data_IF_742504845921
#
_entry.id   IF_742504845921
#
_cell.length_a   1.000
_cell.length_b   1.000
_cell.length_c   1.000
_cell.angle_alpha   90.00
_cell.angle_beta   90.00
_cell.angle_gamma   90.00
#
_symmetry.space_group_name_H-M   'P 1'
#
loop_
_entity.id
_entity.type
_entity.pdbx_description
1 polymer ?
#
# COMPACT_ATOMS: atom_id res chain seq x y z
N UNK A 1 -7.24 -37.12 12.78
CA UNK A 1 -6.96 -35.91 12.18
C UNK A 1 -5.06 -35.89 13.38
N UNK A 2 -3.94 -36.04 13.30
CA UNK A 2 -2.98 -35.87 14.00
C UNK A 2 -2.74 -34.39 14.22
N UNK A 3 -2.61 -34.43 15.75
CA UNK A 3 -2.23 -33.07 16.38
C UNK A 3 -0.97 -32.65 15.69
N UNK A 4 -0.98 -31.14 15.85
CA UNK A 4 0.09 -30.31 15.26
C UNK A 4 1.07 -30.64 16.05
N UNK A 5 2.94 -30.88 15.51
CA UNK A 5 3.91 -31.22 16.24
C UNK A 5 4.00 -30.42 17.62
N UNK A 6 3.91 -28.98 17.36
CA UNK A 6 3.89 -28.12 18.63
C UNK A 6 2.22 -28.41 19.61
N UNK A 7 1.17 -28.58 19.15
CA UNK A 7 0.47 -29.17 19.78
C UNK A 7 1.19 -30.81 20.90
N UNK A 8 1.60 -31.35 19.85
CA UNK A 8 2.21 -32.66 20.91
C UNK A 8 3.21 -32.11 21.81
N UNK A 9 4.24 -30.96 21.61
CA UNK A 9 5.07 -31.09 22.65
C UNK A 9 4.74 -29.74 23.64
N UNK A 10 3.72 -29.12 23.41
CA UNK A 10 2.81 -28.21 24.22
C UNK A 10 2.21 -28.86 25.39
N UNK A 11 1.76 -30.55 24.68
CA UNK A 11 0.01 -31.53 25.42
C UNK A 11 1.32 -32.40 26.33
N UNK A 12 3.05 -32.21 26.11
CA UNK A 12 3.18 -33.03 27.18
C UNK A 12 3.86 -32.71 28.38
N UNK A 13 2.86 -31.50 28.92
CA UNK A 13 3.23 -30.58 29.97
C UNK A 13 1.24 -30.20 30.28
N UNK A 14 0.40 -30.57 31.04
CA UNK A 14 -0.68 -29.97 31.08
C UNK A 14 -1.11 -28.94 31.08
N UNK A 15 -0.09 -28.24 31.89
CA UNK A 15 0.16 -26.94 32.02
C UNK A 15 0.34 -25.64 30.54
N UNK A 16 0.82 -26.48 29.81
CA UNK A 16 1.21 -25.82 28.28
C UNK A 16 0.25 -25.92 27.69
N UNK A 17 -0.41 -27.03 27.34
CA UNK A 17 -1.77 -27.11 26.98
C UNK A 17 -3.06 -26.11 26.94
N UNK A 18 -3.18 -26.07 28.38
CA UNK A 18 -4.15 -24.64 28.87
C UNK A 18 -3.43 -23.56 28.44
N UNK A 19 -2.06 -23.25 28.68
CA UNK A 19 -1.76 -21.55 28.20
C UNK A 19 -1.92 -21.73 26.71
N UNK A 20 -1.57 -22.25 25.83
CA UNK A 20 -1.90 -22.23 24.59
C UNK A 20 -3.39 -22.48 23.73
N UNK A 21 -3.89 -22.70 24.12
CA UNK A 21 -5.38 -22.68 24.22
C UNK A 21 -6.00 -21.37 24.94
N UNK A 22 -5.72 -20.59 25.15
CA UNK A 22 -6.01 -19.21 25.13
C UNK A 22 -5.19 -18.68 24.93
N UNK A 23 -3.85 -18.41 24.27
CA UNK A 23 -3.26 -17.41 23.58
C UNK A 23 -3.82 -17.80 21.72
N UNK A 24 -3.17 -15.88 21.45
CA UNK A 24 -4.25 -15.29 20.44
C UNK A 24 -2.88 -15.77 19.31
N UNK A 25 -3.17 -15.48 17.97
CA UNK A 25 -2.28 -15.72 17.05
C UNK A 25 -1.01 -14.75 17.78
N UNK A 26 -1.10 -13.54 17.52
CA UNK A 26 0.03 -12.64 17.59
C UNK A 26 0.63 -13.26 19.34
N UNK A 27 0.19 -14.03 19.77
CA UNK A 27 0.94 -14.66 21.42
C UNK A 27 1.47 -15.78 20.59
N UNK A 28 0.74 -16.72 20.00
CA UNK A 28 1.74 -18.06 19.38
C UNK A 28 2.82 -17.21 18.36
N UNK A 29 2.70 -16.24 17.64
CA UNK A 29 3.57 -15.57 16.73
C UNK A 29 4.54 -15.08 17.36
N UNK A 30 4.55 -14.44 18.69
CA UNK A 30 5.63 -14.23 19.81
C UNK A 30 6.13 -15.20 20.23
N UNK A 31 5.49 -16.34 20.61
CA UNK A 31 6.02 -17.27 21.02
C UNK A 31 7.18 -18.04 20.18
N UNK A 32 6.67 -18.33 18.81
CA UNK A 32 7.36 -18.87 18.03
C UNK A 32 8.67 -18.41 17.77
N UNK A 33 8.49 -17.03 17.63
CA UNK A 33 9.79 -16.26 17.33
C UNK A 33 10.89 -16.01 18.83
N UNK A 34 10.29 -16.45 20.15
CA UNK A 34 11.14 -16.46 21.25
C UNK A 34 11.80 -18.20 22.05
N UNK A 35 11.10 -19.22 21.26
CA UNK A 35 11.47 -20.38 21.72
C UNK A 35 11.82 -21.13 20.56
N UNK A 36 12.68 -21.55 20.37
CA UNK A 36 13.72 -22.60 19.38
C UNK A 36 12.30 -23.90 18.94
N UNK A 37 11.96 -24.53 19.98
CA UNK A 37 10.50 -25.34 19.46
C UNK A 37 9.61 -24.96 19.13
N UNK A 38 9.13 -24.25 19.22
CA UNK A 38 7.83 -23.64 18.56
C UNK A 38 8.44 -22.84 17.06
N UNK A 39 9.44 -22.29 17.27
CA UNK A 39 9.87 -21.65 16.25
C UNK A 39 10.02 -22.84 14.72
N UNK A 40 10.76 -23.93 15.41
CA UNK A 40 11.09 -25.09 14.45
C UNK A 40 9.48 -25.90 14.05
N UNK A 41 8.70 -25.95 15.07
CA UNK A 41 7.66 -26.73 15.08
C UNK A 41 6.17 -25.80 14.14
N UNK A 42 6.19 -24.45 14.10
CA UNK A 42 5.18 -23.49 13.65
C UNK A 42 5.74 -22.45 12.31
N UNK A 43 7.33 -22.06 12.65
CA UNK A 43 7.80 -21.13 11.50
C UNK A 43 8.65 -21.92 10.52
N UNK A 44 9.03 -22.92 10.65
CA UNK A 44 9.73 -24.01 9.51
C UNK A 44 9.17 -24.75 8.63
N UNK A 45 7.65 -24.88 9.22
CA UNK A 45 6.50 -25.48 8.36
C UNK A 45 5.70 -23.96 7.81
N UNK A 46 5.80 -24.01 6.11
CA UNK A 46 5.17 -22.95 5.51
C UNK A 46 3.68 -22.74 5.71
N UNK A 47 3.24 -23.82 5.76
CA UNK A 47 1.77 -23.92 5.74
C UNK A 47 1.48 -23.53 7.36
N UNK A 48 2.04 -23.77 8.23
CA UNK A 48 1.62 -23.47 9.81
C UNK A 48 2.07 -22.18 9.94
N UNK A 49 3.22 -21.45 9.80
CA UNK A 49 3.64 -20.49 9.58
C UNK A 49 2.35 -19.67 8.90
N UNK A 50 1.85 -20.00 7.34
CA UNK A 50 0.91 -19.21 6.80
C UNK A 50 -0.54 -18.99 7.39
N UNK A 51 -0.91 -20.36 7.72
CA UNK A 51 -2.38 -20.12 9.01
C UNK A 51 -2.19 -19.23 10.20
N UNK A 52 -0.99 -19.20 10.97
CA UNK A 52 -0.77 -18.29 11.91
C UNK A 52 -1.00 -16.68 11.60
N UNK A 53 0.09 -16.79 10.34
CA UNK A 53 -0.03 -15.34 9.94
C UNK A 53 -1.40 -14.25 9.32
N UNK A 54 -2.41 -15.40 8.62
CA UNK A 54 -3.13 -15.23 8.28
C UNK A 54 -4.15 -14.95 9.38
N UNK A 55 -3.90 -15.23 11.15
CA UNK A 55 -4.67 -14.98 12.36
C UNK A 55 -4.41 -14.10 12.76
N UNK A 56 -2.80 -13.62 12.53
CA UNK A 56 -2.79 -12.36 13.06
C UNK A 56 -3.15 -10.95 12.44
N UNK A 57 -3.68 -10.23 13.75
CA UNK A 57 -4.09 -8.61 13.39
C UNK A 57 -3.08 -7.85 12.73
N UNK A 58 -3.00 -6.81 12.49
CA UNK A 58 -2.42 -6.15 11.22
C UNK A 58 -1.13 -5.35 12.49
N UNK A 59 -0.08 -4.92 12.28
CA UNK A 59 0.58 -4.97 13.04
C UNK A 59 1.17 -3.28 13.21
N UNK A 60 0.21 -2.62 12.68
CA UNK A 60 0.64 -1.45 12.16
C UNK A 60 1.98 -0.95 11.36
N UNK A 61 2.75 -1.73 10.85
CA UNK A 61 4.36 -1.47 10.51
C UNK A 61 3.93 -0.53 9.21
N UNK A 62 2.99 -0.64 8.34
CA UNK A 62 3.04 0.24 7.28
C UNK A 62 2.65 1.46 7.33
N UNK A 63 1.97 1.78 8.45
CA UNK A 63 1.97 3.49 9.05
C UNK A 63 3.25 3.70 9.44
N UNK A 64 4.25 3.03 10.23
CA UNK A 64 5.09 3.18 10.66
C UNK A 64 5.90 3.40 9.68
N UNK A 65 6.53 3.14 8.53
CA UNK A 65 7.11 3.19 7.20
C UNK A 65 6.96 4.54 6.76
N UNK A 66 5.27 4.73 6.48
CA UNK A 66 4.76 6.01 6.30
C UNK A 66 5.05 6.88 7.07
N UNK A 67 4.99 7.51 8.32
CA UNK A 67 5.24 8.49 9.08
C UNK A 67 6.86 8.71 9.33
N UNK A 68 7.64 7.56 8.51
CA UNK A 68 9.29 7.71 8.48
C UNK A 68 9.46 8.42 6.86
N UNK A 69 9.03 7.92 5.67
CA UNK A 69 8.98 8.11 4.86
C UNK A 69 8.64 9.46 4.38
N UNK A 70 7.53 9.95 4.56
CA UNK A 70 6.45 11.06 4.33
C UNK A 70 6.65 12.17 5.06
N UNK A 71 6.95 13.03 4.62
CA UNK A 71 7.37 14.87 5.23
C UNK A 71 5.87 15.76 4.26
N UNK A 72 5.61 16.09 5.78
CA UNK A 72 4.27 16.83 6.14
C UNK A 72 4.92 18.33 5.14
N UNK A 73 3.67 18.76 4.47
CA UNK A 73 4.58 20.35 3.87
C UNK A 73 4.50 21.41 4.98
N UNK A 74 4.34 22.56 4.88
CA UNK A 74 4.55 23.38 5.66
C UNK A 74 2.70 23.85 5.75
N UNK A 75 2.20 23.30 4.78
CA UNK A 75 0.52 23.68 4.75
C UNK A 75 -0.16 22.85 6.00
N UNK A 76 0.12 21.94 5.92
CA UNK A 76 -0.42 21.00 7.05
C UNK A 76 -0.23 21.57 8.22
N UNK A 77 0.86 22.28 9.20
CA UNK A 77 1.08 22.69 10.02
C UNK A 77 0.27 24.42 9.82
N UNK A 78 0.00 24.90 8.88
CA UNK A 78 -0.40 26.20 8.59
C UNK A 78 -1.85 26.00 8.96
N UNK A 79 -2.38 25.16 8.18
CA UNK A 79 -4.03 25.18 8.10
C UNK A 79 -4.80 24.23 8.93
N UNK A 80 -4.28 23.75 10.36
CA UNK A 80 -4.69 22.97 10.99
C UNK A 80 -4.99 21.42 10.36
N UNK A 81 -4.73 20.81 9.18
CA UNK A 81 -5.12 19.51 8.79
C UNK A 81 -4.87 18.31 9.68
N UNK A 82 -6.19 17.52 9.14
CA UNK A 82 -5.80 16.72 10.23
C UNK A 82 -5.22 15.23 9.51
N UNK A 83 -4.40 14.22 9.93
CA UNK A 83 -3.81 13.01 9.83
C UNK A 83 -4.85 11.99 10.20
N UNK A 84 -4.79 11.14 9.53
CA UNK A 84 -5.89 10.20 8.82
C UNK A 84 -5.43 8.75 8.99
N UNK A 85 -3.86 8.55 9.20
CA UNK A 85 -2.39 7.73 9.21
C UNK A 85 -2.97 7.08 10.22
N UNK A 86 -3.58 5.92 10.56
CA UNK A 86 -4.03 4.92 11.65
C UNK A 86 -4.16 3.66 10.97
N UNK A 87 -3.35 2.56 11.77
CA UNK A 87 -3.29 1.48 11.28
C UNK A 87 -5.43 1.18 11.50
N UNK A 88 -5.89 0.68 10.83
CA UNK A 88 -7.18 0.21 10.58
C UNK A 88 -7.25 -1.09 11.73
N UNK A 89 -6.47 -1.64 12.37
CA UNK A 89 -6.33 -2.63 13.59
C UNK A 89 -6.26 -2.18 14.78
N UNK A 90 -6.04 -0.63 14.81
CA UNK A 90 -6.19 -0.34 16.19
C UNK A 90 -7.27 0.86 16.53
N UNK A 91 -7.88 0.41 15.33
CA UNK A 91 -9.39 1.54 15.49
C UNK A 91 -10.42 0.42 16.08
N UNK A 92 -11.37 0.66 17.12
CA UNK A 92 -12.45 0.06 17.81
C UNK A 92 -13.53 0.73 17.02
N UNK A 93 -14.86 0.31 16.75
CA UNK A 93 -14.35 -1.70 16.14
C UNK A 93 -13.29 -0.84 15.26
N UNK A 94 -13.02 -2.30 14.56
CA UNK A 94 -11.85 -2.50 13.38
C UNK A 94 -12.59 -2.26 12.35
N UNK A 95 -12.51 -1.23 11.74
CA UNK A 95 -13.22 -0.50 10.56
C UNK A 95 -12.70 -0.87 9.21
N UNK A 96 -11.51 -1.35 9.10
CA UNK A 96 -10.78 -1.46 7.81
C UNK A 96 -10.57 -3.11 7.13
N UNK A 97 -10.92 -3.58 5.71
CA UNK A 97 -10.79 -4.61 5.53
C UNK A 97 -8.89 -4.70 5.58
N UNK A 98 -8.88 -6.13 6.04
CA UNK A 98 -7.90 -6.95 6.09
C UNK A 98 -7.69 -8.31 5.44
N UNK A 99 -6.23 -8.10 4.91
CA UNK A 99 -6.08 -9.54 3.68
C UNK A 99 -4.86 -9.71 4.30
N UNK A 100 -4.36 -11.05 4.07
CA UNK A 100 -2.66 -11.52 4.32
C UNK A 100 -2.00 -10.87 2.90
N UNK A 101 -1.13 -10.26 3.02
CA UNK A 101 -0.65 -10.09 2.24
C UNK A 101 0.21 -10.99 1.51
N UNK A 102 0.44 -10.27 0.00
CA UNK A 102 0.44 -11.62 -1.20
C UNK A 102 1.75 -12.59 -0.89
N UNK A 103 2.80 -11.06 -0.78
CA UNK A 103 4.58 -12.09 -0.83
C UNK A 103 4.68 -12.49 0.45
N UNK A 104 4.27 -12.06 1.83
CA UNK A 104 5.11 -12.69 3.41
C UNK A 104 3.63 -13.51 3.69
N UNK A 105 2.78 -12.84 3.71
CA UNK A 105 1.55 -13.91 4.35
C UNK A 105 0.81 -13.03 5.49
N UNK A 106 1.56 -12.08 6.09
CA UNK A 106 1.05 -11.36 7.39
C UNK A 106 -0.29 -10.64 6.28
N UNK A 107 -0.98 -10.72 7.55
CA UNK A 107 -2.54 -9.76 7.70
C UNK A 107 -2.32 -8.27 7.53
N UNK A 108 -2.56 -7.64 6.52
CA UNK A 108 -2.44 -6.49 6.48
C UNK A 108 -3.49 -5.28 5.80
N UNK A 109 -4.25 -4.29 7.28
CA UNK A 109 -5.40 -3.72 6.61
C UNK A 109 -4.79 -2.58 5.18
N UNK A 110 -6.36 -1.98 5.30
CA UNK A 110 -6.11 -1.28 3.75
C UNK A 110 -5.01 0.14 4.00
N UNK A 111 -4.52 0.96 5.28
CA UNK A 111 -3.70 1.28 5.88
C UNK A 111 -2.43 1.24 6.26
N UNK A 112 -2.07 -0.14 6.22
CA UNK A 112 -0.93 -0.70 6.12
C UNK A 112 -0.31 -1.57 4.64
N UNK A 113 -1.09 -1.47 3.86
CA UNK A 113 -0.78 -1.89 2.77
C UNK A 113 -0.13 -0.97 1.85
N UNK A 114 0.05 -1.42 0.39
CA UNK A 114 0.85 -0.53 -0.39
C UNK A 114 -0.29 0.16 -1.45
N UNK A 115 -0.17 1.42 -1.65
CA UNK A 115 -1.19 2.06 -2.62
C UNK A 115 -0.44 3.01 -3.26
N UNK A 116 -0.79 3.29 -4.57
CA UNK A 116 0.21 4.50 -5.31
C UNK A 116 0.36 5.61 -5.00
N UNK A 117 -1.63 5.81 -4.31
CA UNK A 117 -1.94 7.51 -3.65
C UNK A 117 -2.27 7.21 -2.29
N UNK A 118 -1.52 7.57 -1.52
CA UNK A 118 -2.13 7.67 0.29
C UNK A 118 -2.41 8.92 0.31
N UNK A 119 -4.14 9.38 -0.04
CA UNK A 119 -5.24 10.41 0.75
C UNK A 119 -4.55 10.61 2.04
N UNK A 120 -4.20 11.03 2.81
CA UNK A 120 -3.27 10.88 4.03
C UNK A 120 -3.68 11.84 5.31
N UNK A 121 -3.64 13.34 4.16
CA UNK A 121 -4.48 14.14 5.33
C UNK A 121 -5.99 14.97 4.46
N UNK A 122 -6.50 15.66 5.54
CA UNK A 122 -7.80 16.56 5.08
C UNK A 122 -7.93 17.63 5.82
N UNK A 123 -8.50 18.38 5.68
CA UNK A 123 -8.32 20.31 5.95
C UNK A 123 -10.05 20.06 5.38
N UNK A 124 -10.80 20.75 6.74
CA UNK A 124 -12.30 20.95 6.59
C UNK A 124 -12.42 22.66 5.76
N UNK A 125 -13.38 22.31 5.32
CA UNK A 125 -13.62 23.72 4.67
C UNK A 125 -13.79 24.69 5.37
N UNK A 126 -13.41 25.79 5.24
CA UNK A 126 -13.71 27.02 5.89
C UNK A 126 -15.14 27.78 5.94
N UNK A 127 -15.13 28.04 4.49
CA UNK A 127 -16.81 28.61 4.53
C UNK A 127 -17.73 27.36 3.92
N UNK A 128 -18.94 27.97 3.85
CA UNK A 128 -20.15 26.62 3.74
C UNK A 128 -20.16 26.57 2.28
N UNK A 129 -19.53 27.20 1.18
CA UNK A 129 -19.43 27.20 -0.20
C UNK A 129 -18.01 26.43 -0.87
N UNK A 130 -17.48 26.56 0.13
CA UNK A 130 -15.97 26.08 -0.03
C UNK A 130 -16.04 24.77 -0.22
N UNK A 131 -15.14 23.48 -0.45
CA UNK A 131 -14.74 22.21 -0.01
C UNK A 131 -13.76 22.00 0.40
N UNK A 132 -13.72 21.10 1.02
CA UNK A 132 -12.65 20.30 1.92
C UNK A 132 -11.07 20.24 1.08
N UNK A 133 -10.19 20.40 1.52
CA UNK A 133 -8.73 20.13 0.72
C UNK A 133 -8.43 18.85 1.44
N UNK A 134 -7.93 18.11 0.17
CA UNK A 134 -6.93 16.98 0.59
C UNK A 134 -5.78 17.24 0.40
N UNK A 135 -4.56 16.48 0.87
CA UNK A 135 -3.33 15.99 0.36
C UNK A 135 -3.13 14.46 1.00
N UNK A 136 -2.09 14.05 0.27
CA UNK A 136 -1.28 12.99 0.33
C UNK A 136 0.15 12.93 -0.17
N UNK A 137 0.33 11.32 -0.18
CA UNK A 137 1.80 10.86 -0.94
C UNK A 137 1.52 9.94 -2.00
N UNK A 138 2.39 10.01 -2.93
CA UNK A 138 2.63 8.84 -4.04
C UNK A 138 3.65 8.13 -3.43
N UNK A 139 3.05 6.83 -3.31
CA UNK A 139 4.00 5.40 -2.55
C UNK A 139 4.73 5.65 -1.43
N UNK A 140 6.28 5.84 -1.55
CA UNK A 140 6.67 6.27 -0.53
C UNK A 140 7.95 7.66 -0.56
N UNK A 141 7.41 8.32 -1.81
CA UNK A 141 7.62 9.85 -2.04
C UNK A 141 7.57 10.19 -1.04
N UNK A 142 8.46 11.20 -0.84
CA UNK A 142 8.61 12.38 0.93
C UNK A 142 7.94 13.27 0.51
N UNK A 143 7.57 13.81 -0.87
CA UNK A 143 6.60 15.08 -0.76
C UNK A 143 4.96 14.90 -1.05
N UNK A 144 4.64 15.93 0.20
CA UNK A 144 3.13 15.91 -0.11
C UNK A 144 2.69 16.23 -1.44
N UNK A 145 1.73 15.78 -1.44
CA UNK A 145 0.72 16.39 -3.35
C UNK A 145 -0.05 16.72 -2.82
N UNK A 146 -1.32 17.97 -3.42
CA UNK A 146 -2.44 17.95 -3.22
C UNK A 146 -3.45 16.97 -3.73
N UNK A 147 -4.16 17.02 -3.74
CA UNK A 147 -5.37 15.92 -4.06
C UNK A 147 -6.99 16.63 -4.00
N UNK A 148 -7.28 16.60 -5.41
CA UNK A 148 -8.65 17.58 -5.56
C UNK A 148 -9.96 16.30 -5.62
N UNK A 149 -11.19 16.28 -4.89
CA UNK A 149 -11.95 15.53 -5.66
C UNK A 149 -12.77 15.54 -6.24
N UNK A 150 -13.30 14.46 -6.83
CA UNK A 150 -14.45 15.03 -8.61
C UNK A 150 -15.25 16.37 -7.85
N UNK A 151 -15.54 16.72 -6.88
CA UNK A 151 -16.41 18.04 -6.94
C UNK A 151 -15.57 19.51 -6.83
N UNK A 152 -14.36 19.51 -6.78
CA UNK A 152 -13.19 20.29 -7.71
C UNK A 152 -13.37 20.58 -8.47
N UNK A 153 -13.20 19.66 -9.35
CA UNK A 153 -13.41 19.39 -10.75
C UNK A 153 -15.11 19.76 -11.73
N UNK A 154 -16.11 19.68 -10.53
CA UNK A 154 -17.43 19.62 -11.25
C UNK A 154 -17.61 18.30 -12.11
N UNK A 155 -16.99 17.19 -11.62
CA UNK A 155 -16.80 16.16 -12.20
C UNK A 155 -18.21 15.06 -11.33
N UNK A 156 -18.86 13.84 -11.96
CA UNK A 156 -19.50 13.02 -11.04
C UNK A 156 -19.17 12.48 -10.11
N UNK A 157 -19.21 12.15 -8.52
CA UNK A 157 -18.74 11.40 -7.86
C UNK A 157 -18.81 12.58 -6.43
N UNK A 158 -18.83 11.79 -5.67
CA UNK A 158 -19.01 12.57 -3.66
C UNK A 158 -18.10 11.75 -3.02
N UNK A 159 -16.98 12.69 -2.46
CA UNK A 159 -16.10 12.52 -1.46
C UNK A 159 -16.65 12.75 0.13
N UNK A 160 -17.59 14.04 0.23
CA UNK A 160 -18.36 14.57 0.57
C UNK A 160 -19.30 14.36 2.01
N UNK A 161 -19.64 12.62 0.91
CA UNK A 161 -21.31 11.92 2.13
C UNK A 161 -20.05 11.08 3.10
N UNK A 162 -19.02 11.35 3.01
CA UNK A 162 -18.23 9.78 3.90
C UNK A 162 -17.05 10.61 4.50
N UNK A 163 -17.03 11.70 5.37
CA UNK A 163 -16.26 12.04 6.59
C UNK A 163 -15.12 11.11 7.37
N UNK A 164 -15.20 9.24 7.01
CA UNK A 164 -14.78 8.71 7.99
C UNK A 164 -13.51 7.99 7.11
N UNK A 165 -13.58 7.86 5.97
CA UNK A 165 -12.63 7.19 5.35
C UNK A 165 -11.56 7.97 4.08
N UNK A 166 -10.41 7.62 4.07
CA UNK A 166 -9.30 7.98 3.14
C UNK A 166 -9.47 7.39 1.73
N UNK A 167 -9.65 8.24 0.72
CA UNK A 167 -9.83 7.96 -0.69
C UNK A 167 -8.20 7.88 -1.33
N UNK A 168 -7.77 6.64 -0.71
CA UNK A 168 -6.14 5.94 -1.40
C UNK A 168 -6.67 5.92 -2.92
N UNK A 169 -6.14 6.45 -3.95
CA UNK A 169 -5.72 5.79 -5.13
C UNK A 169 -7.45 6.36 -6.05
N UNK A 170 -7.82 7.58 -5.49
CA UNK A 170 -8.98 8.09 -6.30
C UNK A 170 -8.44 9.45 -6.33
N UNK A 171 -9.39 10.59 -7.46
CA UNK A 171 -9.28 11.72 -7.35
C UNK A 171 -8.06 12.17 -8.49
N UNK A 172 -7.85 13.60 -8.22
CA UNK A 172 -6.89 13.76 -9.37
C UNK A 172 -5.90 14.53 -8.30
N UNK A 173 -4.94 14.17 -8.63
CA UNK A 173 -3.59 14.15 -8.42
C UNK A 173 -2.80 15.69 -8.57
N UNK A 174 -2.90 17.02 -8.42
CA UNK A 174 -2.00 18.32 -8.63
C UNK A 174 -0.42 18.29 -8.00
N UNK A 175 -0.11 19.23 -8.01
CA UNK A 175 1.42 19.53 -8.37
C UNK A 175 2.05 19.26 -6.24
N UNK A 176 3.11 19.12 -6.17
CA UNK A 176 3.62 18.93 -4.91
C UNK A 176 3.13 20.09 -4.10
N UNK A 177 3.04 19.79 -2.61
CA UNK A 177 2.28 21.64 -2.12
C UNK A 177 3.46 22.62 -1.82
N UNK A 178 4.98 21.91 -1.65
CA UNK A 178 5.79 22.86 -1.24
C UNK A 178 6.60 23.04 -2.45
N UNK A 179 6.57 22.44 -3.81
CA UNK A 179 7.29 22.95 -4.89
C UNK A 179 6.51 24.54 -5.65
N UNK A 180 7.23 24.84 -5.86
CA UNK A 180 7.07 26.19 -7.02
C UNK A 180 6.78 26.23 -7.99
N UNK A 181 6.68 24.97 -8.66
CA UNK A 181 6.40 24.11 -10.07
C UNK A 181 5.08 23.88 -10.05
N UNK A 182 4.65 24.93 -11.22
CA UNK A 182 2.89 24.49 -11.94
C UNK A 182 3.18 23.48 -12.85
N UNK A 183 1.97 22.61 -12.55
CA UNK A 183 1.74 21.37 -13.06
C UNK A 183 0.51 21.49 -13.40
N UNK A 184 0.01 20.97 -14.43
CA UNK A 184 -1.09 20.54 -14.78
C UNK A 184 -2.78 19.34 -13.72
N UNK A 185 -3.13 19.05 -13.17
CA UNK A 185 -4.09 18.62 -12.78
C UNK A 185 -3.94 16.43 -13.48
N UNK A 186 -3.86 16.03 -13.16
CA UNK A 186 -3.79 14.60 -13.53
C UNK A 186 -4.55 13.84 -13.26
N UNK A 187 -5.24 12.48 -13.50
CA UNK A 187 -6.78 12.10 -13.13
C UNK A 187 -5.67 10.87 -12.75
N UNK A 188 -6.05 10.01 -11.29
CA UNK A 188 -5.20 9.02 -10.35
C UNK A 188 -5.53 7.80 -11.52
N UNK A 189 -6.58 7.30 -11.89
CA UNK A 189 -6.59 6.24 -12.45
C UNK A 189 -6.27 6.22 -13.56
N UNK A 190 -6.24 7.00 -14.37
CA UNK A 190 -5.47 7.26 -16.01
C UNK A 190 -3.85 6.99 -15.36
N UNK A 191 -3.01 7.61 -14.55
CA UNK A 191 -1.73 7.24 -14.40
C UNK A 191 -1.82 5.67 -13.78
N UNK A 192 -2.58 5.40 -13.18
CA UNK A 192 -2.28 4.06 -12.10
C UNK A 192 -2.75 2.83 -13.28
N UNK A 193 -3.39 2.95 -14.68
CA UNK A 193 -3.58 2.27 -15.41
C UNK A 193 -3.22 2.43 -16.68
N UNK A 194 -2.17 3.63 -16.70
CA UNK A 194 -1.25 3.64 -18.03
C UNK A 194 -0.39 2.22 -18.37
N UNK A 195 -0.35 1.76 -19.37
CA UNK A 195 0.24 0.21 -19.54
C UNK A 195 1.87 1.08 -19.38
N UNK A 196 2.64 0.38 -19.00
CA UNK A 196 4.11 0.67 -18.23
C UNK A 196 5.01 0.09 -19.66
N UNK A 197 4.62 -0.73 -20.62
CA UNK A 197 5.51 -1.60 -21.90
C UNK A 197 5.21 -1.08 -22.92
N UNK A 198 3.92 0.61 -22.67
CA UNK A 198 4.13 1.70 -23.97
C UNK A 198 5.12 2.78 -24.22
N UNK A 199 6.01 2.59 -23.00
CA UNK A 199 6.99 3.79 -22.77
C UNK A 199 7.06 3.87 -21.70
N UNK A 200 7.51 5.32 -21.48
CA UNK A 200 7.90 6.12 -20.46
C UNK A 200 6.03 6.87 -19.98
N UNK A 201 6.34 6.98 -18.67
CA UNK A 201 5.16 7.54 -18.30
C UNK A 201 5.31 8.67 -18.64
N UNK A 202 4.50 9.43 -19.13
CA UNK A 202 4.17 10.87 -19.15
C UNK A 202 2.84 11.33 -18.68
N UNK A 203 2.57 12.62 -18.76
CA UNK A 203 1.67 13.76 -17.98
C UNK A 203 0.80 14.01 -19.36
N UNK A 204 -0.94 14.66 -19.35
CA UNK A 204 -1.14 15.16 -20.14
C UNK A 204 -0.39 16.44 -21.16
N UNK A 205 0.16 16.86 -20.47
CA UNK A 205 1.25 17.89 -21.19
C UNK A 205 2.14 18.01 -21.35
N UNK A 206 2.54 16.79 -21.75
CA UNK A 206 3.95 16.48 -22.22
C UNK A 206 5.01 17.43 -23.34
N UNK A 207 5.68 18.35 -22.57
CA UNK A 207 6.07 19.37 -23.58
C UNK A 207 7.52 18.96 -24.15
N UNK A 208 7.92 17.78 -24.20
CA UNK A 208 8.80 17.05 -24.97
C UNK A 208 10.49 17.11 -24.24
N UNK A 209 9.91 18.03 -22.68
CA UNK A 209 11.11 17.82 -21.89
C UNK A 209 11.52 16.33 -21.27
N UNK A 210 13.14 16.02 -21.00
CA UNK A 210 13.60 15.28 -20.70
C UNK A 210 12.93 14.54 -19.20
N UNK A 211 12.26 15.24 -18.43
CA UNK A 211 11.77 15.23 -17.20
C UNK A 211 10.10 15.58 -17.03
N UNK A 212 9.09 14.41 -16.54
CA UNK A 212 8.24 14.52 -16.46
C UNK A 212 7.46 15.45 -15.35
N UNK A 213 6.43 15.70 -15.68
CA UNK A 213 5.74 16.72 -14.56
C UNK A 213 5.91 16.49 -13.67
N UNK A 214 6.03 18.02 -12.61
CA UNK A 214 6.22 17.70 -10.94
C UNK A 214 5.12 16.26 -10.82
N UNK A 215 4.04 16.76 -10.95
CA UNK A 215 2.76 15.08 -10.59
C UNK A 215 2.68 14.01 -10.86
N UNK A 216 3.09 13.72 -11.75
CA UNK A 216 4.04 12.44 -12.52
C UNK A 216 5.08 12.01 -12.24
N UNK A 217 5.95 13.14 -11.84
CA UNK A 217 7.27 12.20 -11.53
C UNK A 217 7.87 11.35 -10.34
N UNK A 218 6.86 11.30 -9.11
CA UNK A 218 6.96 10.37 -8.13
C UNK A 218 6.70 8.84 -8.92
N UNK A 219 5.47 8.45 -9.64
CA UNK A 219 5.51 7.59 -10.22
C UNK A 219 6.34 7.11 -11.40
N UNK A 220 6.52 7.92 -12.19
CA UNK A 220 7.96 8.11 -13.07
C UNK A 220 9.12 7.26 -12.31
N UNK A 221 9.30 7.41 -11.31
CA UNK A 221 10.83 7.32 -10.85
C UNK A 221 10.73 6.08 -10.23
N UNK A 222 9.56 5.34 -9.78
CA UNK A 222 9.10 4.40 -9.13
C UNK A 222 9.01 3.10 -10.94
N UNK A 223 8.02 3.43 -11.72
CA UNK A 223 8.05 2.85 -13.62
C UNK A 223 9.70 2.43 -13.66
N UNK A 224 10.22 3.68 -13.78
CA UNK A 224 11.77 3.26 -14.68
C UNK A 224 12.65 2.64 -13.80
N UNK A 225 12.78 2.32 -12.81
CA UNK A 225 13.71 2.15 -12.05
C UNK A 225 13.00 0.38 -11.95
N UNK A 226 11.96 0.43 -11.73
CA UNK A 226 11.11 -1.20 -12.28
C UNK A 226 11.22 -1.50 -13.84
N UNK A 227 11.15 -0.93 -14.74
CA UNK A 227 11.42 -1.16 -16.20
C UNK A 227 12.08 -2.32 -16.30
N UNK A 228 11.62 -3.44 -16.59
CA UNK A 228 12.59 -4.18 -17.03
C UNK A 228 12.37 -4.78 -18.67
N UNK A 229 12.90 -5.63 -19.57
CA UNK A 229 11.97 -5.41 -20.95
C UNK A 229 10.73 -6.64 -20.78
N UNK A 230 10.66 -7.25 -19.52
CA UNK A 230 9.71 -8.32 -19.33
C UNK A 230 9.22 -8.17 -18.20
N UNK A 231 8.47 -8.15 -17.33
CA UNK A 231 8.31 -8.39 -15.60
C UNK A 231 8.05 -10.16 -15.79
N UNK A 232 8.93 -10.06 -14.25
CA UNK A 232 8.43 -11.61 -14.28
C UNK A 232 7.25 -12.45 -14.52
N UNK A 233 6.21 -11.93 -14.25
CA UNK A 233 4.75 -12.28 -14.75
C UNK A 233 5.12 -12.72 -16.85
N UNK A 234 5.02 -11.45 -17.14
CA UNK A 234 5.23 -11.44 -18.82
C UNK A 234 5.84 -12.48 -19.23
N UNK A 235 7.21 -12.30 -18.53
CA UNK A 235 8.42 -13.75 -19.01
C UNK A 235 7.87 -14.83 -18.59
N UNK A 236 7.58 -15.24 -17.48
CA UNK A 236 6.52 -16.73 -17.27
C UNK A 236 5.65 -16.82 -18.13
N UNK A 237 4.66 -15.90 -18.83
CA UNK A 237 3.63 -16.54 -19.56
C UNK A 237 4.19 -16.29 -21.21
N UNK A 238 5.19 -15.92 -21.43
CA UNK A 238 5.98 -15.68 -22.37
C UNK A 238 6.28 -17.31 -22.71
N UNK A 239 6.95 -18.28 -21.58
CA UNK A 239 7.74 -19.04 -21.41
C UNK A 239 6.27 -20.37 -21.56
N UNK A 240 5.48 -19.87 -21.01
CA UNK A 240 4.67 -20.96 -21.21
C UNK A 240 3.65 -20.78 -22.24
N UNK A 241 3.24 -19.92 -22.84
CA UNK A 241 2.80 -19.84 -24.22
C UNK A 241 3.42 -20.04 -25.71
N UNK A 242 3.15 -21.11 -26.10
CA UNK A 242 3.84 -22.33 -27.38
C UNK A 242 3.78 -20.90 -28.52
N UNK A 243 2.87 -19.45 -28.26
CA UNK A 243 3.25 -18.53 -29.16
C UNK A 243 4.18 -17.56 -27.96
N UNK A 244 5.33 -16.85 -28.30
CA UNK A 244 5.29 -15.37 -27.45
C UNK A 244 4.97 -14.53 -28.26
N UNK A 245 4.25 -14.16 -27.20
CA UNK A 245 4.00 -12.39 -27.61
C UNK A 245 4.66 -11.44 -27.77
N UNK A 246 5.73 -11.37 -28.24
CA UNK A 246 6.32 -10.20 -28.41
C UNK A 246 6.60 -8.92 -28.30
N UNK A 247 4.92 -8.23 -27.20
CA UNK A 247 4.51 -7.39 -27.34
C UNK A 247 5.39 -6.87 -25.88
N UNK A 248 5.32 -5.74 -25.62
CA UNK A 248 5.93 -5.03 -24.85
C UNK A 248 5.15 -5.31 -23.23
N UNK A 249 5.58 -5.70 -22.05
CA UNK A 249 4.58 -5.61 -20.77
C UNK A 249 3.40 -4.95 -20.78
N UNK A 250 2.37 -5.52 -20.72
CA UNK A 250 1.12 -4.99 -20.46
C UNK A 250 0.57 -4.25 -19.09
N UNK A 251 1.83 -4.80 -17.91
CA UNK A 251 1.76 -4.51 -16.95
C UNK A 251 1.07 -3.10 -16.42
N UNK A 252 0.34 -2.50 -15.63
CA UNK A 252 -0.13 -0.98 -15.04
C UNK A 252 0.48 -0.78 -13.54
N UNK A 253 0.46 0.64 -13.00
CA UNK A 253 0.30 0.70 -11.67
C UNK A 253 -0.08 -0.45 -11.06
N UNK A 254 -1.48 -0.38 -11.29
CA UNK A 254 -2.49 -1.04 -10.22
C UNK A 254 -2.39 -2.39 -10.46
N UNK A 255 -2.07 -2.96 -11.29
CA UNK A 255 -1.26 -4.64 -11.42
C UNK A 255 0.16 -4.79 -10.40
N UNK A 256 0.94 -3.99 -10.54
CA UNK A 256 1.83 -4.04 -9.72
C UNK A 256 1.19 -3.98 -7.97
N UNK A 257 0.71 -2.93 -7.76
CA UNK A 257 0.46 -2.70 -6.66
C UNK A 257 -1.09 -2.94 -5.59
N UNK A 258 -1.89 -2.26 -6.28
CA UNK A 258 -3.27 -2.14 -5.79
C UNK A 258 -4.26 -3.90 -5.92
N UNK A 259 -3.66 -4.59 -7.03
CA UNK A 259 -4.67 -5.52 -7.03
C UNK A 259 -3.36 -6.59 -6.70
N UNK A 260 -2.68 -6.78 -5.97
CA UNK A 260 -1.66 -7.27 -4.89
C UNK A 260 -1.71 -6.71 -3.78
N UNK A 261 -2.34 -7.10 -3.08
CA UNK A 261 -2.29 -6.90 -1.64
C UNK A 261 -1.06 -6.87 -0.95
N UNK A 262 -0.32 -6.18 -1.31
CA UNK A 262 1.24 -6.36 -0.86
C UNK A 262 1.41 -5.36 0.46
N UNK A 263 1.74 -5.72 1.54
CA UNK A 263 2.39 -4.93 2.73
C UNK A 263 3.38 -3.70 2.35
N UNK A 264 3.63 -2.84 2.67
CA UNK A 264 4.83 -1.89 2.83
C UNK A 264 6.12 -2.40 3.04
N UNK A 265 6.25 -3.29 4.10
CA UNK A 265 7.95 -4.64 4.10
C UNK A 265 7.49 -5.45 2.76
N UNK A 266 7.29 -5.67 2.15
CA UNK A 266 7.50 -6.33 0.61
C UNK A 266 7.97 -5.05 -0.05
N UNK A 267 6.87 -4.57 -0.22
CA UNK A 267 7.55 -3.15 -1.19
C UNK A 267 8.71 -3.08 -1.01
N UNK A 268 9.08 -2.28 -0.16
CA UNK A 268 10.48 -2.06 0.63
C UNK A 268 11.65 -2.94 0.12
N UNK A 269 11.35 -4.08 0.10
CA UNK A 269 12.30 -5.53 0.29
C UNK A 269 12.04 -5.49 -1.62
N UNK A 270 11.16 -5.62 -2.43
CA UNK A 270 11.30 -5.31 -3.88
C UNK A 270 12.08 -3.97 -4.60
N UNK A 271 12.16 -2.74 -3.92
CA UNK A 271 12.59 -1.57 -4.00
C UNK A 271 13.66 -1.94 -4.15
N UNK A 272 14.31 -2.50 -2.70
CA UNK A 272 16.27 -2.89 -2.11
C UNK A 272 16.42 -3.97 -3.59
N UNK A 273 15.83 -4.76 -4.13
CA UNK A 273 16.04 -5.73 -4.73
C UNK A 273 15.73 -5.49 -6.56
N UNK A 274 15.94 -4.42 -6.79
CA UNK A 274 16.05 -3.87 -8.08
C UNK A 274 17.26 -2.94 -8.04
#
# INVERSE_FOLDING_TARGET
KSLPHLLQILTQYGILECLATHLFAKDILSLARTAKAAHQAILCSRESRLNLLKKTSCDGIGVRIRQVSHRKSKFFYAFDCRDNTRCGAAQEPPNSEMYPCVSCGVTTCQECRTHCVYQSHYQLADEEDELPCFSGFVLLDEHEMAILSPEHLRESGSWTTTVSLPHHDQGFLDSPLDSGAFSSIELIDEIIDTNLGDGELKGTNWSGSPHPSAVVQAFWKVSERRKRNLCKGCFEDTMLAACPSQGPCCCTLRSHFLDRWLCLRCYQREEKSI
#
